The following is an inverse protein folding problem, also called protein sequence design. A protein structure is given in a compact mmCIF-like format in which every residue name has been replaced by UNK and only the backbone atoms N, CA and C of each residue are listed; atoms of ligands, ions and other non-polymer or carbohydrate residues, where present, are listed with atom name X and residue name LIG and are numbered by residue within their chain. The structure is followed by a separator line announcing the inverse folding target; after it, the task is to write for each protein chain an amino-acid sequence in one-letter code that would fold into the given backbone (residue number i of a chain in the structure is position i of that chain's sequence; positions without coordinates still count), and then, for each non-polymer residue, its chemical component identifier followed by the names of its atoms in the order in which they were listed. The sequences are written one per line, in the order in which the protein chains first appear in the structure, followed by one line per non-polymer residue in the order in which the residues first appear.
data_IF_805933902318
#
_entry.id   IF_805933902318
#
_cell.length_a   1.000
_cell.length_b   1.000
_cell.length_c   1.000
_cell.angle_alpha   90.00
_cell.angle_beta   90.00
_cell.angle_gamma   90.00
#
_symmetry.space_group_name_H-M   'P 1'
#
loop_
_entity.id
_entity.type
_entity.pdbx_description
1 polymer ?
#
# COMPACT_ATOMS: atom_id res chain seq x y z
N UNK A 1 -5.19 25.43 -5.62
CA UNK A 1 -5.02 24.12 -5.45
C UNK A 1 -5.27 23.89 -3.94
N UNK A 2 -6.19 23.35 -4.15
CA UNK A 2 -6.47 22.90 -2.07
C UNK A 2 -5.25 21.75 -2.25
N UNK A 3 -4.20 21.93 -0.77
CA UNK A 3 -3.68 21.25 -0.42
C UNK A 3 -3.77 19.55 -0.54
N UNK A 4 -2.97 18.86 -0.64
CA UNK A 4 -3.29 17.18 -1.13
C UNK A 4 -3.20 16.83 0.44
N UNK A 5 -4.59 16.18 0.60
CA UNK A 5 -4.87 15.56 1.65
C UNK A 5 -4.11 14.34 2.44
N UNK A 6 -3.95 14.16 3.64
CA UNK A 6 -3.40 13.27 4.26
C UNK A 6 -3.84 12.48 5.09
N UNK A 7 -4.02 10.62 4.97
CA UNK A 7 -4.38 10.24 5.88
C UNK A 7 -3.90 9.48 7.02
N UNK A 8 -3.88 8.59 7.42
CA UNK A 8 -3.00 7.76 8.56
C UNK A 8 -2.54 6.57 8.10
N UNK A 9 -1.85 5.94 8.07
CA UNK A 9 -1.01 4.56 7.49
C UNK A 9 -1.75 3.35 7.37
N UNK A 10 -2.55 3.26 8.65
CA UNK A 10 -3.20 1.93 8.47
C UNK A 10 -4.59 2.43 8.13
N UNK A 11 -4.85 3.78 7.85
CA UNK A 11 -6.45 3.85 6.97
C UNK A 11 -5.96 3.70 5.56
N UNK A 12 -4.80 3.84 4.85
CA UNK A 12 -4.34 3.66 3.45
C UNK A 12 -4.04 2.04 3.53
N UNK A 13 -3.43 1.70 4.02
CA UNK A 13 -3.11 0.23 3.98
C UNK A 13 -4.75 -0.41 4.29
N UNK A 14 -5.97 -0.18 4.97
CA UNK A 14 -6.83 -0.32 4.57
C UNK A 14 -7.96 -0.03 3.36
N UNK A 15 -7.51 0.84 2.85
CA UNK A 15 -7.93 1.47 1.39
C UNK A 15 -6.95 0.35 0.08
N UNK A 16 -5.65 -0.04 0.43
CA UNK A 16 -5.63 -0.97 -0.51
C UNK A 16 -5.81 -2.20 -0.01
N UNK A 17 -6.26 -2.83 0.77
CA UNK A 17 -7.00 -3.98 1.20
C UNK A 17 -7.97 -4.40 0.48
N UNK A 18 -9.19 -2.71 0.38
CA UNK A 18 -10.22 -2.91 0.01
C UNK A 18 -10.18 -2.62 -1.89
N UNK A 19 -9.08 -2.37 -2.18
CA UNK A 19 -8.75 -2.42 -4.09
C UNK A 19 -8.27 -3.50 -3.95
N UNK A 20 -7.27 -4.57 -3.40
CA UNK A 20 -6.63 -5.60 -3.74
C UNK A 20 -8.05 -7.09 -3.83
N UNK A 21 -8.75 -6.40 -3.01
CA UNK A 21 -10.09 -7.30 -2.93
C UNK A 21 -10.76 -6.82 -4.09
N UNK A 22 -11.09 -5.46 -4.50
CA UNK A 22 -11.94 -5.41 -5.89
C UNK A 22 -11.15 -5.68 -7.01
N UNK A 23 -10.01 -5.57 -7.15
CA UNK A 23 -8.70 -6.35 -8.21
C UNK A 23 -8.85 -7.55 -8.31
N UNK A 24 -9.84 -8.38 -8.84
CA UNK A 24 -10.41 -9.98 -8.98
C UNK A 24 -9.18 -10.84 -9.30
N UNK A 25 -8.79 -10.00 -10.44
CA UNK A 25 -7.90 -11.24 -11.48
C UNK A 25 -6.27 -10.37 -11.20
N UNK A 26 -5.91 -9.31 -10.33
CA UNK A 26 -4.65 -9.23 -9.63
C UNK A 26 -3.63 -8.42 -10.85
N UNK A 27 -4.79 -7.87 -11.61
CA UNK A 27 -3.83 -7.17 -13.22
C UNK A 27 -3.30 -5.83 -12.24
N UNK A 28 -4.25 -5.35 -11.36
CA UNK A 28 -3.47 -3.89 -10.72
C UNK A 28 -4.57 -2.90 -11.17
N UNK A 29 -5.77 -3.06 -11.68
CA UNK A 29 -7.07 -2.21 -12.03
C UNK A 29 -8.17 -3.16 -11.68
N UNK A 30 -8.90 -2.14 -11.19
CA UNK A 30 -10.60 -2.50 -11.10
C UNK A 30 -11.23 -2.30 -12.40
N UNK A 31 -12.17 -3.24 -12.68
CA UNK A 31 -12.90 -3.11 -14.05
C UNK A 31 -14.42 -3.91 -13.29
N UNK A 32 -15.28 -2.92 -13.97
CA UNK A 32 -16.67 -3.14 -14.12
C UNK A 32 -16.94 -4.98 -13.93
N UNK A 33 -16.28 -5.41 -14.57
CA UNK A 33 -16.27 -7.48 -14.52
C UNK A 33 -15.74 -7.73 -13.56
N UNK A 34 -14.50 -7.03 -12.83
CA UNK A 34 -13.90 -7.69 -11.19
C UNK A 34 -15.17 -7.32 -10.39
N UNK A 35 -15.63 -6.16 -10.27
CA UNK A 35 -16.49 -5.79 -9.15
C UNK A 35 -18.75 -6.69 -9.15
N UNK A 36 -18.47 -7.09 -10.81
CA UNK A 36 -19.86 -8.08 -10.90
C UNK A 36 -19.41 -9.43 -10.62
N UNK A 37 -18.57 -9.78 -10.53
CA UNK A 37 -17.84 -11.14 -10.74
C UNK A 37 -17.32 -11.46 -8.90
N UNK A 38 -16.83 -10.86 -8.44
CA UNK A 38 -16.84 -11.02 -7.19
C UNK A 38 -17.69 -10.79 -6.46
N UNK A 39 -18.62 -9.93 -6.40
CA UNK A 39 -19.70 -9.96 -5.58
C UNK A 39 -20.81 -11.03 -5.68
N UNK A 40 -20.61 -11.74 -6.75
CA UNK A 40 -21.18 -13.61 -6.76
C UNK A 40 -20.68 -14.43 -6.32
N UNK A 41 -18.88 -14.13 -6.20
CA UNK A 41 -18.07 -15.30 -5.42
C UNK A 41 -18.07 -15.40 -3.99
N UNK A 42 -18.92 -13.81 -3.56
CA UNK A 42 -18.62 -13.49 -2.07
C UNK A 42 -19.85 -14.13 -1.49
N UNK A 43 -20.96 -13.50 -2.36
CA UNK A 43 -22.44 -14.01 -1.96
C UNK A 43 -22.79 -14.97 -1.75
N UNK A 44 -21.98 -16.29 -1.15
CA UNK A 44 -21.65 -17.50 -1.02
C UNK A 44 -23.45 -18.05 -0.74
N UNK A 45 -23.96 -17.53 -0.16
CA UNK A 45 -25.73 -18.18 0.70
C UNK A 45 -26.63 -17.38 -0.35
N UNK A 46 -26.46 -16.32 -1.64
CA UNK A 46 -27.41 -15.44 -2.51
C UNK A 46 -28.10 -15.15 -1.85
N UNK A 47 -27.68 -14.41 -0.76
CA UNK A 47 -29.34 -13.30 -0.17
C UNK A 47 -28.84 -11.81 -0.46
N UNK A 48 -27.78 -11.52 -1.83
CA UNK A 48 -27.20 -9.82 -1.97
C UNK A 48 -27.30 -9.32 -1.05
N UNK A 49 -26.57 -9.42 -0.17
CA UNK A 49 -25.91 -8.66 1.22
C UNK A 49 -24.61 -9.08 1.88
N UNK A 50 -23.34 -8.34 1.39
CA UNK A 50 -21.85 -9.15 1.77
C UNK A 50 -22.42 -8.60 3.38
N UNK A 51 -21.94 -10.02 4.20
CA UNK A 51 -21.98 -9.96 5.58
C UNK A 51 -20.97 -11.24 6.59
N UNK A 52 -21.16 -10.95 7.56
CA UNK A 52 -20.16 -11.55 8.70
C UNK A 52 -20.12 -13.25 7.61
N UNK A 53 -22.02 -13.75 7.71
CA UNK A 53 -21.82 -15.08 7.33
C UNK A 53 -21.81 -16.00 6.03
N UNK A 54 -20.42 -14.95 5.81
CA UNK A 54 -20.17 -15.45 4.50
C UNK A 54 -18.42 -14.88 4.64
N UNK A 55 -18.15 -15.12 5.87
CA UNK A 55 -16.52 -16.06 6.59
C UNK A 55 -16.82 -17.45 6.70
N UNK A 56 -16.37 -18.14 5.72
CA UNK A 56 -16.52 -19.72 5.70
C UNK A 56 -16.12 -20.36 4.93
N UNK A 57 -16.49 -19.92 3.55
CA UNK A 57 -15.69 -20.41 2.33
C UNK A 57 -14.53 -20.06 1.91
N UNK A 58 -14.11 -20.87 1.01
CA UNK A 58 -12.42 -20.88 0.51
C UNK A 58 -11.86 -19.64 -0.07
N UNK A 59 -12.58 -18.71 0.54
CA UNK A 59 -12.26 -17.33 0.03
C UNK A 59 -11.46 -15.64 0.84
N UNK A 60 -10.88 -15.23 -0.16
CA UNK A 60 -10.26 -14.43 0.68
C UNK A 60 -10.93 -12.96 1.62
N UNK A 61 -11.85 -13.66 1.78
CA UNK A 61 -12.98 -12.92 2.85
C UNK A 61 -12.87 -12.51 4.28
N UNK A 62 -11.94 -14.59 4.69
CA UNK A 62 -12.04 -15.14 5.60
C UNK A 62 -10.64 -13.82 6.50
N UNK A 63 -10.00 -13.36 5.82
CA UNK A 63 -8.97 -12.43 6.71
C UNK A 63 -9.50 -10.95 6.43
N UNK A 64 -10.47 -11.24 5.91
CA UNK A 64 -10.84 -9.11 5.85
C UNK A 64 -11.87 -8.86 6.82
N UNK A 65 -11.39 -7.78 8.09
CA UNK A 65 -12.08 -7.06 8.93
C UNK A 65 -13.39 -6.52 9.02
N UNK A 66 -14.26 -6.62 9.99
CA UNK A 66 -15.13 -5.79 9.71
C UNK A 66 -14.74 -4.08 9.18
N UNK A 67 -14.14 -3.45 9.42
CA UNK A 67 -14.05 -2.10 9.35
C UNK A 67 -13.75 -1.86 7.28
N UNK A 68 -13.01 -3.02 7.18
CA UNK A 68 -12.75 -3.01 5.73
C UNK A 68 -14.36 -3.53 4.76
N UNK A 69 -14.91 -4.35 5.59
CA UNK A 69 -16.31 -4.70 4.73
C UNK A 69 -17.12 -3.11 4.56
N UNK A 70 -17.00 -2.14 5.69
CA UNK A 70 -17.42 -0.92 5.80
C UNK A 70 -17.01 0.02 4.90
N UNK A 71 -15.68 -0.11 4.03
CA UNK A 71 -15.21 0.49 3.14
C UNK A 71 -16.35 0.17 1.62
N UNK A 72 -17.17 -0.86 1.79
CA UNK A 72 -17.41 -1.42 0.34
C UNK A 72 -19.05 -0.41 0.49
N UNK A 73 -19.50 -0.26 1.31
CA UNK A 73 -20.77 0.65 2.22
C UNK A 73 -20.62 2.17 1.95
N UNK A 74 -20.75 1.90 0.42
CA UNK A 74 -20.88 3.21 -0.42
C UNK A 74 -22.21 4.48 -0.20
N UNK A 75 -23.46 3.85 -0.22
CA UNK A 75 -24.47 4.54 0.24
C UNK A 75 -24.43 4.76 1.67
N UNK A 76 -23.93 3.97 2.46
CA UNK A 76 -23.79 4.34 4.10
C UNK A 76 -25.11 3.61 4.59
N UNK A 77 -26.00 2.98 3.96
CA UNK A 77 -27.08 2.65 4.53
C UNK A 77 -27.14 1.23 5.66
N UNK A 78 -25.91 0.84 5.94
CA UNK A 78 -24.91 0.05 6.51
C UNK A 78 -25.09 -1.53 6.27
N UNK A 79 -25.42 -1.76 4.98
CA UNK A 79 -25.48 -3.16 4.51
C UNK A 79 -24.77 -2.80 2.79
N UNK A 80 -23.91 -3.70 2.54
CA UNK A 80 -23.19 -3.88 1.92
C UNK A 80 -23.92 -4.90 0.46
N UNK A 81 -24.02 -4.05 -1.16
CA UNK A 81 -25.25 -4.75 -1.91
C UNK A 81 -24.23 -4.45 -2.87
N UNK A 82 -24.69 -5.17 -3.75
CA UNK A 82 -24.39 -4.86 -5.50
C UNK A 82 -24.56 -3.52 -5.91
N UNK A 83 -25.37 -3.20 -5.28
CA UNK A 83 -25.66 -1.35 -5.94
C UNK A 83 -24.59 -0.78 -5.33
N UNK A 84 -24.29 -1.12 -4.20
CA UNK A 84 -22.92 0.02 -3.57
C UNK A 84 -21.63 -0.39 -4.49
N UNK A 85 -21.45 -1.53 -4.85
CA UNK A 85 -20.70 -1.72 -6.38
C UNK A 85 -20.54 -1.35 -7.20
N UNK A 86 -21.82 -1.01 -7.83
CA UNK A 86 -22.58 -0.19 -8.72
C UNK A 86 -22.22 1.34 -9.23
N UNK A 87 -22.47 1.42 -7.02
CA UNK A 87 -22.42 3.23 -6.99
C UNK A 87 -21.64 3.22 -7.03
N UNK A 88 -20.36 2.62 -6.67
CA UNK A 88 -18.53 3.03 -6.60
C UNK A 88 -18.00 2.59 -7.77
N UNK A 89 -18.34 1.98 -8.90
CA UNK A 89 -17.84 1.85 -9.89
C UNK A 89 -18.52 2.67 -10.87
N UNK A 90 -19.90 3.45 -10.89
CA UNK A 90 -20.21 4.48 -11.29
C UNK A 90 -19.82 6.17 -10.78
N UNK A 91 -19.82 6.12 -9.29
CA UNK A 91 -18.76 7.19 -9.18
C UNK A 91 -17.40 7.57 -9.60
N UNK A 92 -16.11 6.48 -9.21
CA UNK A 92 -14.88 6.39 -9.33
C UNK A 92 -15.01 6.81 -10.82
N UNK A 93 -15.89 5.44 -11.92
CA UNK A 93 -15.10 5.31 -13.20
C UNK A 93 -15.99 6.83 -14.08
N UNK A 94 -16.97 7.73 -13.11
CA UNK A 94 -17.27 8.62 -13.80
C UNK A 94 -16.16 10.28 -13.86
N UNK A 95 -15.18 9.90 -12.61
CA UNK A 95 -13.83 10.54 -12.19
C UNK A 95 -12.65 10.27 -13.62
N UNK A 96 -12.43 8.66 -13.09
CA UNK A 96 -11.27 7.84 -13.45
C UNK A 96 -11.42 7.69 -14.59
N UNK A 97 -12.64 6.50 -15.35
CA UNK A 97 -12.67 5.71 -16.46
C UNK A 97 -13.36 4.57 -15.75
N UNK A 98 -13.69 3.32 -16.85
CA UNK A 98 -13.87 2.21 -16.35
C UNK A 98 -12.77 1.41 -15.83
N UNK A 99 -11.58 2.02 -15.94
CA UNK A 99 -10.05 1.04 -15.18
C UNK A 99 -9.66 2.12 -14.38
N UNK A 100 -9.67 1.64 -13.37
CA UNK A 100 -9.47 2.31 -12.03
C UNK A 100 -7.95 1.49 -11.47
N UNK A 101 -7.07 2.63 -11.62
CA UNK A 101 -5.94 2.04 -10.51
C UNK A 101 -5.92 2.17 -8.99
N UNK A 102 -5.14 1.95 -8.18
CA UNK A 102 -4.69 1.82 -7.18
C UNK A 102 -4.65 3.09 -6.71
N UNK A 103 -3.75 3.99 -7.19
CA UNK A 103 -3.80 5.52 -7.09
C UNK A 103 -5.08 6.15 -7.33
N UNK A 104 -5.94 6.08 -8.10
CA UNK A 104 -7.33 6.78 -8.56
C UNK A 104 -8.31 6.23 -7.80
N UNK A 105 -8.20 5.20 -6.81
CA UNK A 105 -9.09 4.35 -5.62
C UNK A 105 -8.77 5.47 -4.90
N UNK A 106 -7.62 5.32 -4.29
CA UNK A 106 -7.09 6.10 -2.81
C UNK A 106 -7.03 7.50 -3.04
N UNK A 107 -7.15 8.28 -4.18
CA UNK A 107 -7.15 9.88 -4.72
C UNK A 107 -8.75 9.92 -4.50
N UNK A 108 -9.61 8.97 -5.15
CA UNK A 108 -11.06 9.00 -4.61
C UNK A 108 -11.42 8.98 -3.46
N UNK A 109 -11.28 8.14 -2.72
CA UNK A 109 -11.25 7.95 -1.37
C UNK A 109 -10.89 8.90 -0.26
N UNK A 110 -9.79 9.57 -0.49
CA UNK A 110 -9.47 10.28 0.35
C UNK A 110 -10.46 11.50 0.21
N UNK A 111 -10.66 12.21 -0.98
CA UNK A 111 -11.42 12.90 -1.50
C UNK A 111 -13.11 13.04 -0.51
N UNK A 112 -13.58 12.01 -0.07
CA UNK A 112 -14.64 11.63 0.39
C UNK A 112 -14.26 11.85 2.32
N UNK A 113 -12.76 11.97 2.66
CA UNK A 113 -12.69 11.85 3.93
C UNK A 113 -11.96 13.38 4.36
N UNK A 114 -12.12 13.33 5.66
CA UNK A 114 -11.13 14.67 5.99
C UNK A 114 -10.04 14.15 6.21
N UNK A 115 -9.07 15.40 5.83
CA UNK A 115 -7.84 15.56 5.88
C UNK A 115 -7.23 15.50 7.42
N UNK A 116 -6.21 14.34 7.19
CA UNK A 116 -5.56 13.91 8.93
C UNK A 116 -4.55 15.30 9.30
N UNK A 117 -4.19 15.68 10.43
CA UNK A 117 -3.53 16.39 10.95
C UNK A 117 -2.17 15.84 10.48
N UNK A 118 -2.05 15.06 10.51
CA UNK A 118 -0.44 14.11 9.96
C UNK A 118 -0.84 12.98 9.56
N UNK A 119 -0.07 12.62 8.69
CA UNK A 119 -0.29 11.33 7.77
C UNK A 119 0.64 11.02 6.66
N UNK A 120 0.27 10.45 5.72
CA UNK A 120 1.07 10.12 4.14
C UNK A 120 -0.26 10.82 3.44
N UNK A 121 0.58 11.51 2.25
CA UNK A 121 -0.74 11.63 1.15
C UNK A 121 -0.95 10.26 0.12
N UNK A 122 -1.65 10.14 -0.45
CA UNK A 122 -2.47 9.13 -1.10
C UNK A 122 -1.10 8.73 -2.36
N UNK A 123 -0.90 9.98 -3.26
CA UNK A 123 0.60 9.66 -3.79
C UNK A 123 2.05 8.78 -3.47
N UNK A 124 2.69 9.35 -2.35
CA UNK A 124 3.42 9.16 -1.34
C UNK A 124 2.75 7.34 -1.02
N UNK A 125 1.74 6.85 -0.76
CA UNK A 125 1.91 5.75 0.00
C UNK A 125 1.59 4.71 -1.74
N UNK A 126 1.02 4.83 -2.65
CA UNK A 126 1.06 4.09 -3.66
C UNK A 126 2.57 4.12 -4.15
N UNK A 127 3.50 5.14 -4.22
CA UNK A 127 4.69 5.20 -4.35
C UNK A 127 5.66 4.18 -3.37
N UNK A 128 5.47 4.11 -2.11
CA UNK A 128 5.83 3.46 -1.11
C UNK A 128 5.35 2.13 -1.21
N UNK A 129 4.06 1.60 -1.58
CA UNK A 129 3.49 0.27 -1.86
C UNK A 129 4.35 -0.39 -2.96
N UNK A 130 4.22 0.25 -3.83
CA UNK A 130 5.13 -0.20 -5.22
C UNK A 130 6.20 -0.49 -4.83
N UNK A 131 7.21 0.39 -4.02
CA UNK A 131 8.31 -0.02 -3.22
C UNK A 131 8.73 -1.07 -2.34
N UNK A 132 7.72 -0.99 -1.75
CA UNK A 132 7.70 -2.47 -0.90
C UNK A 132 6.92 -3.46 -1.49
N UNK A 133 6.50 -3.70 -3.13
CA UNK A 133 6.21 -4.62 -3.40
C UNK A 133 7.22 -5.06 -4.66
N UNK A 134 8.15 -4.07 -4.76
CA UNK A 134 9.96 -4.42 -5.12
C UNK A 134 10.82 -5.48 -4.50
N UNK A 135 10.20 -5.10 -3.48
CA UNK A 135 11.48 -5.70 -2.28
C UNK A 135 11.31 -7.28 -1.58
N UNK A 136 9.57 -7.48 -2.11
CA UNK A 136 9.47 -8.74 -1.59
C UNK A 136 9.29 -9.48 -2.72
N UNK A 137 10.18 -10.18 -2.76
CA UNK A 137 10.08 -10.75 -3.65
C UNK A 137 9.88 -12.14 -3.71
N UNK A 138 9.52 -12.83 -2.73
CA UNK A 138 9.15 -14.04 -2.59
C UNK A 138 7.47 -14.15 -2.37
N UNK A 139 6.92 -12.72 -2.34
CA UNK A 139 5.41 -12.48 -2.63
C UNK A 139 4.59 -12.86 -0.65
N UNK A 140 5.15 -12.95 0.11
CA UNK A 140 4.75 -13.51 1.14
C UNK A 140 4.16 -11.76 2.41
N UNK A 141 4.16 -10.90 1.54
CA UNK A 141 3.76 -9.68 2.21
C UNK A 141 4.74 -8.91 3.45
N UNK A 142 5.71 -9.37 3.55
CA UNK A 142 6.93 -9.12 4.40
C UNK A 142 8.25 -9.25 3.61
N UNK A 143 9.06 -8.10 3.80
CA UNK A 143 10.26 -7.70 3.29
C UNK A 143 11.37 -8.29 4.68
N UNK A 144 12.30 -9.49 4.11
CA UNK A 144 12.99 -10.20 5.17
C UNK A 144 14.29 -9.39 5.07
N UNK A 145 15.54 -9.60 5.87
CA UNK A 145 16.76 -8.58 5.37
C UNK A 145 17.43 -9.08 4.53
N UNK A 146 17.61 -10.29 4.23
CA UNK A 146 17.40 -10.71 2.85
C UNK A 146 17.30 -10.56 1.75
N UNK A 147 16.06 -10.02 1.45
CA UNK A 147 15.46 -9.11 -0.01
C UNK A 147 15.96 -7.93 0.41
N UNK A 148 15.70 -6.85 1.32
CA UNK A 148 16.16 -5.79 1.73
C UNK A 148 18.17 -5.43 1.58
N UNK A 149 18.93 -6.48 1.75
CA UNK A 149 19.91 -6.53 1.21
C UNK A 149 19.99 -6.56 -0.27
N UNK A 150 19.24 -7.55 -1.04
CA UNK A 150 18.98 -7.96 -2.49
C UNK A 150 19.35 -6.68 -3.21
N UNK A 151 18.58 -5.58 -2.89
CA UNK A 151 17.93 -4.48 -3.50
C UNK A 151 19.79 -3.42 -3.31
N UNK A 152 20.27 -3.80 -2.11
CA UNK A 152 21.78 -3.24 -2.14
C UNK A 152 22.40 -3.69 -3.32
N UNK A 153 22.92 -4.78 -3.35
CA UNK A 153 23.45 -5.48 -4.24
C UNK A 153 23.33 -4.79 -5.53
N UNK A 154 21.89 -4.67 -5.91
CA UNK A 154 20.97 -4.46 -7.44
C UNK A 154 22.04 -2.84 -7.61
N UNK A 155 21.64 -1.99 -6.61
CA UNK A 155 22.16 -0.67 -6.43
C UNK A 155 23.93 -0.29 -6.35
N UNK A 156 24.43 -1.30 -5.91
CA UNK A 156 26.04 -1.31 -5.76
C UNK A 156 26.63 -1.75 -7.34
N UNK A 157 26.59 -1.33 -8.23
CA UNK A 157 26.98 -1.14 -9.69
C UNK A 157 28.40 -1.81 -9.56
N UNK A 158 29.09 -0.98 -9.00
CA UNK A 158 30.69 -1.01 -9.05
C UNK A 158 30.92 -2.39 -8.05
N UNK A 159 30.19 -2.92 -7.11
CA UNK A 159 30.40 -4.11 -7.00
C UNK A 159 31.49 -3.78 -5.92
N UNK A 160 31.67 -2.27 -4.98
CA UNK A 160 32.98 -2.13 -4.05
C UNK A 160 32.47 -2.38 -2.94
N UNK A 161 31.02 -2.36 -2.55
CA UNK A 161 30.84 -3.10 -1.24
C UNK A 161 29.89 -1.44 -0.42
N UNK A 162 30.03 -0.29 -1.04
CA UNK A 162 29.78 0.66 -0.80
C UNK A 162 28.74 2.05 -1.93
N UNK A 163 27.68 2.17 -1.74
CA UNK A 163 26.86 3.05 -2.12
C UNK A 163 27.32 4.15 -2.57
N UNK A 164 27.47 4.94 -3.46
CA UNK A 164 27.95 6.12 -3.83
C UNK A 164 26.51 7.06 -3.68
N UNK A 165 26.37 8.59 -3.93
CA UNK A 165 25.22 9.21 -3.67
C UNK A 165 24.67 8.87 -5.13
N UNK A 166 25.05 8.96 -6.28
CA UNK A 166 24.55 8.11 -7.83
C UNK A 166 23.77 6.70 -7.13
N UNK A 167 24.39 5.69 -7.14
CA UNK A 167 23.78 4.52 -6.36
C UNK A 167 22.83 4.38 -5.73
N UNK A 168 23.07 5.11 -4.77
CA UNK A 168 22.07 5.41 -3.68
C UNK A 168 20.43 6.29 -4.41
N UNK A 169 21.00 7.20 -4.93
CA UNK A 169 19.46 7.80 -5.83
C UNK A 169 18.82 7.00 -6.51
N UNK A 170 19.15 5.87 -7.44
CA UNK A 170 18.98 5.09 -8.29
C UNK A 170 18.64 4.23 -7.52
N UNK A 171 18.67 3.99 -6.37
CA UNK A 171 18.09 3.02 -5.04
C UNK A 171 16.38 3.48 -5.09
N UNK A 172 15.58 2.77 -5.39
CA UNK A 172 14.13 3.66 -5.69
C UNK A 172 13.33 2.83 -4.50
N UNK A 173 13.57 1.81 -3.69
CA UNK A 173 12.39 1.69 -2.66
C UNK A 173 12.99 2.41 -1.37
N UNK A 174 13.91 3.03 -1.02
CA UNK A 174 14.10 3.59 0.42
C UNK A 174 14.56 5.33 -0.37
N UNK A 175 13.87 5.62 -1.66
CA UNK A 175 14.64 7.20 -2.33
C UNK A 175 14.32 8.72 -1.00
N UNK A 176 12.78 8.30 -0.28
CA UNK A 176 12.65 9.52 0.71
C UNK A 176 13.43 9.29 1.86
N UNK A 177 14.42 8.35 2.21
CA UNK A 177 15.18 8.28 3.49
C UNK A 177 16.02 9.07 3.31
N UNK A 178 16.72 10.17 4.50
CA UNK A 178 17.84 11.29 4.92
C UNK A 178 19.24 9.96 5.02
N UNK A 179 19.94 10.13 3.83
CA UNK A 179 20.78 8.79 3.62
C UNK A 179 22.20 9.51 4.88
N UNK A 180 22.72 11.19 4.70
CA UNK A 180 22.79 11.65 5.53
C UNK A 180 22.60 11.04 7.09
N UNK A 181 21.67 10.67 7.36
CA UNK A 181 21.57 9.92 8.96
C UNK A 181 22.36 8.92 9.66
N UNK A 182 22.26 8.03 8.09
CA UNK A 182 23.28 6.58 8.45
C UNK A 182 24.06 6.60 7.48
N UNK A 183 25.02 7.31 6.58
CA UNK A 183 25.58 6.88 5.70
C UNK A 183 26.87 8.09 5.99
N UNK A 184 27.80 8.54 7.40
CA UNK A 184 28.67 9.47 7.20
C UNK A 184 28.46 10.94 7.01
N UNK A 185 27.15 11.35 7.33
CA UNK A 185 27.27 12.87 6.39
C UNK A 185 26.99 12.91 5.32
N UNK A 186 26.84 12.04 4.71
CA UNK A 186 26.98 11.92 2.90
C UNK A 186 28.21 12.05 2.24
N UNK A 187 29.44 11.92 2.75
CA UNK A 187 30.52 11.78 1.92
C UNK A 187 31.09 10.34 1.70
N UNK A 188 30.69 9.96 0.72
CA UNK A 188 31.04 8.73 -0.16
C UNK A 188 31.29 7.56 0.43
N UNK A 189 30.32 6.86 -0.30
CA UNK A 189 30.29 5.13 0.46
C UNK A 189 29.59 5.22 1.62
N UNK A 190 28.42 5.01 1.58
CA UNK A 190 27.57 3.88 2.31
C UNK A 190 27.59 2.01 2.17
N UNK A 191 28.64 1.99 3.27
CA UNK A 191 28.54 0.31 3.50
C UNK A 191 27.77 -0.17 3.79
N UNK A 192 27.23 -1.52 3.26
CA UNK A 192 26.30 -2.64 3.51
C UNK A 192 26.23 -2.51 4.83
N UNK A 193 26.99 -2.20 6.06
CA UNK A 193 26.23 -2.85 7.31
C UNK A 193 25.82 -1.46 7.46
N UNK A 194 26.19 -0.26 6.97
CA UNK A 194 25.13 0.85 7.64
C UNK A 194 23.82 0.84 6.91
N UNK A 195 23.81 0.69 5.69
CA UNK A 195 22.55 0.40 4.93
C UNK A 195 21.48 -0.39 5.53
N UNK A 196 22.08 -1.57 6.48
CA UNK A 196 21.07 -2.24 7.23
C UNK A 196 20.59 -1.83 8.48
N UNK A 197 21.27 -0.84 8.80
CA UNK A 197 20.65 -0.19 9.79
C UNK A 197 19.33 0.33 9.56
N UNK A 198 19.41 0.79 8.44
CA UNK A 198 17.98 1.30 8.07
C UNK A 198 16.68 0.21 8.20
N UNK A 199 17.51 -1.01 7.95
CA UNK A 199 16.15 -2.20 8.14
C UNK A 199 16.06 -2.35 9.48
N UNK A 200 17.22 -2.34 10.28
CA UNK A 200 16.82 -2.21 11.55
C UNK A 200 16.01 -1.54 12.38
N UNK A 201 16.18 0.00 11.83
CA UNK A 201 15.16 1.08 12.24
C UNK A 201 14.36 1.25 11.90
N UNK A 202 13.66 0.21 10.94
CA UNK A 202 11.95 0.16 10.60
C UNK A 202 11.41 -1.27 11.06
N UNK A 203 12.49 -2.15 11.32
CA UNK A 203 11.88 -3.46 12.07
C UNK A 203 11.77 -3.32 13.22
N UNK A 204 10.34 -2.29 13.79
CA UNK A 204 9.69 -2.03 15.13
C UNK A 204 10.20 -3.23 16.02
N UNK A 205 9.34 -4.26 15.50
CA UNK A 205 9.11 -5.34 16.68
C UNK A 205 10.25 -6.32 16.94
N UNK A 206 11.49 -6.31 16.19
CA UNK A 206 12.67 -6.95 15.55
C UNK A 206 12.68 -8.27 15.10
N UNK A 207 12.11 -8.40 14.50
CA UNK A 207 11.72 -9.94 14.10
C UNK A 207 12.48 -10.82 12.52
N UNK A 208 12.84 -9.31 12.05
CA UNK A 208 13.41 -9.23 11.03
C UNK A 208 12.91 -9.24 9.64
N UNK A 209 11.62 -9.26 9.72
CA UNK A 209 10.39 -8.72 8.55
C UNK A 209 10.37 -7.92 8.64
N UNK A 210 10.23 -6.63 7.64
CA UNK A 210 9.21 -5.21 7.73
C UNK A 210 8.06 -5.84 7.36
N UNK A 211 6.94 -5.32 7.81
CA UNK A 211 5.25 -5.08 7.49
C UNK A 211 5.15 -4.39 6.20
N UNK A 212 4.25 -4.04 5.45
CA UNK A 212 4.19 -2.65 4.64
C UNK A 212 4.12 -1.67 5.98
N UNK A 213 3.38 -1.79 6.86
CA UNK A 213 2.84 -0.99 8.06
C UNK A 213 4.76 -0.36 8.62
N UNK A 214 5.68 -1.48 9.10
CA UNK A 214 6.65 -0.72 9.47
C UNK A 214 7.37 0.07 7.86
N UNK A 215 7.38 -0.45 6.89
CA UNK A 215 8.08 -0.14 5.79
C UNK A 215 7.38 1.83 5.46
N UNK A 216 5.82 1.87 5.62
CA UNK A 216 5.44 2.75 5.11
C UNK A 216 5.62 4.03 6.12
N UNK A 217 5.97 3.83 7.45
CA UNK A 217 5.94 4.29 8.54
C UNK A 217 7.84 4.90 8.45
N UNK A 218 8.57 4.15 8.63
CA UNK A 218 9.74 5.03 8.01
C UNK A 218 10.11 5.87 6.67
N UNK A 219 9.35 4.87 5.78
CA UNK A 219 9.94 4.90 4.00
C UNK A 219 9.14 5.55 3.68
N UNK A 220 7.95 5.70 3.87
CA UNK A 220 6.66 6.19 3.17
C UNK A 220 6.38 7.69 2.78
N UNK A 221 6.98 8.79 3.62
CA UNK A 221 7.54 10.28 3.70
C UNK A 221 6.63 10.57 4.35
N UNK A 222 6.70 10.39 5.43
CA UNK A 222 5.81 11.13 6.23
C UNK A 222 6.06 12.28 6.71
N UNK A 223 4.60 13.37 6.05
CA UNK A 223 4.35 14.53 6.26
C UNK A 223 4.68 15.18 7.87
N UNK A 224 5.78 15.55 8.86
CA UNK A 224 5.47 16.20 9.68
C UNK A 224 4.41 17.05 10.00
N UNK A 225 3.50 17.04 10.98
CA UNK A 225 3.37 18.48 11.12
C UNK A 225 4.19 19.37 11.33
N UNK A 226 3.90 20.48 11.11
CA UNK A 226 5.10 21.30 11.53
C UNK A 226 4.64 22.54 12.21
#
# INVERSE_FOLDING_TARGET
MSSPKVAKVSTLIDLAVAFDLADLDDDGVIEYADDRDHFAIIDVNGDGLLSQAERGGDSVYEDMTLPAIKLFDFNGDGKVTMADSDLAHFEIGREYGNDVDLGEYVEYCLSKIESEESGITGKAFVTARRNFLVMDIDDNLKVSEQEFRSEFRVADYDKNGNLTTKEFDGFRPIRNVNVTAYCNNGNVGCPVENFLIMFSDADDDNNKFLTMTEYLTKFGGLTAST
#
